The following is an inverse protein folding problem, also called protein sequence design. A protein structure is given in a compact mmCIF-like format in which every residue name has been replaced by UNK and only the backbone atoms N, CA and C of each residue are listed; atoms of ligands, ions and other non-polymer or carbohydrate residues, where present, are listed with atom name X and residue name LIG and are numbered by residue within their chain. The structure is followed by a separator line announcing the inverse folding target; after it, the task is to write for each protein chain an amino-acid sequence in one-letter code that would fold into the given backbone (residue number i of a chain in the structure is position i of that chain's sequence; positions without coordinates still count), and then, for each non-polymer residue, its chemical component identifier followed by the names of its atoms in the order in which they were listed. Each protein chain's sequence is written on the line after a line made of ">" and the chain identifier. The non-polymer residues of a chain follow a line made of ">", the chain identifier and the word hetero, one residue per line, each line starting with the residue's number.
data_IF_842881262956
#
_entry.id   IF_842881262956
#
_cell.length_a   1.000
_cell.length_b   1.000
_cell.length_c   1.000
_cell.angle_alpha   90.00
_cell.angle_beta   90.00
_cell.angle_gamma   90.00
#
_symmetry.space_group_name_H-M   'P 1'
#
loop_
_entity.id
_entity.type
_entity.pdbx_description
1 polymer ?
#
# COMPACT_ATOMS: atom_id res chain seq x y z
N UNK A 1 9.43 -7.85 -9.46
CA UNK A 1 8.57 -7.17 -8.34
C UNK A 1 8.10 -8.38 -7.03
N UNK A 2 7.16 -9.52 -7.91
CA UNK A 2 7.21 -10.65 -7.01
C UNK A 2 8.31 -11.57 -6.86
N UNK A 3 8.89 -11.54 -7.69
CA UNK A 3 9.91 -12.68 -7.77
C UNK A 3 11.46 -12.30 -7.50
N UNK A 4 11.79 -10.91 -6.79
CA UNK A 4 12.77 -10.21 -6.32
C UNK A 4 13.13 -11.12 -5.13
N UNK A 5 14.15 -11.41 -4.71
CA UNK A 5 14.71 -11.82 -3.29
C UNK A 5 15.12 -10.47 -2.24
N UNK A 6 14.33 -10.00 -1.51
CA UNK A 6 14.55 -9.27 -0.67
C UNK A 6 15.39 -9.94 1.11
N UNK A 7 15.77 -11.14 0.52
CA UNK A 7 16.42 -11.50 1.97
C UNK A 7 15.15 -12.00 3.02
N UNK A 8 15.60 -11.95 4.37
CA UNK A 8 14.50 -13.01 5.33
C UNK A 8 14.77 -12.10 6.52
N UNK A 9 13.59 -12.26 7.51
CA UNK A 9 13.02 -11.52 8.25
C UNK A 9 12.82 -10.23 8.62
N UNK A 10 13.02 -9.04 9.45
CA UNK A 10 12.55 -7.90 9.94
C UNK A 10 13.10 -7.11 8.55
N UNK A 11 15.01 -7.59 7.98
CA UNK A 11 15.81 -6.49 7.27
C UNK A 11 15.06 -7.25 5.95
N UNK A 12 14.29 -8.44 5.34
CA UNK A 12 14.07 -8.14 4.45
C UNK A 12 12.56 -7.94 4.22
N UNK A 13 11.80 -7.49 5.23
CA UNK A 13 10.44 -6.81 4.96
C UNK A 13 10.58 -5.07 4.90
N UNK A 14 11.89 -4.46 5.51
CA UNK A 14 12.56 -3.51 5.47
C UNK A 14 13.28 -2.94 3.67
N UNK A 15 13.73 -4.22 2.86
CA UNK A 15 14.04 -4.22 1.67
C UNK A 15 12.86 -4.02 0.79
N UNK A 16 11.26 -4.67 0.96
CA UNK A 16 10.27 -4.71 0.23
C UNK A 16 9.75 -3.20 0.86
N UNK A 17 9.68 -2.52 2.07
CA UNK A 17 9.05 -1.56 2.04
C UNK A 17 9.79 -0.38 1.29
N UNK A 18 11.09 -0.14 1.27
CA UNK A 18 12.25 0.43 0.11
C UNK A 18 12.12 0.23 -1.36
N UNK A 19 12.17 -1.16 -1.48
CA UNK A 19 11.87 -1.17 -3.18
C UNK A 19 10.32 -1.11 -3.75
N UNK A 20 9.58 -1.20 -2.97
CA UNK A 20 7.57 -0.28 -3.46
C UNK A 20 7.77 0.85 -3.20
N UNK A 21 8.79 1.72 -2.11
CA UNK A 21 8.58 2.87 -1.69
C UNK A 21 7.57 3.65 -1.10
N UNK A 22 6.25 2.31 -0.79
CA UNK A 22 5.62 2.53 -0.14
C UNK A 22 4.64 1.06 0.21
N UNK A 23 3.68 1.20 1.46
CA UNK A 23 2.79 0.36 1.69
C UNK A 23 1.63 0.69 2.26
N UNK A 24 0.59 0.90 1.45
CA UNK A 24 -0.83 1.15 2.03
C UNK A 24 -1.08 0.76 2.84
N UNK A 25 -1.28 1.01 3.74
CA UNK A 25 -2.08 0.67 5.49
C UNK A 25 -3.80 1.06 4.66
N UNK A 26 -4.39 -0.54 5.34
CA UNK A 26 -6.02 -0.48 5.33
C UNK A 26 -6.61 -1.55 6.07
N UNK A 27 -7.86 -1.08 6.90
CA UNK A 27 -8.29 -1.92 7.99
C UNK A 27 -8.82 -3.53 7.88
N UNK A 28 -9.19 -3.26 5.97
CA UNK A 28 -9.67 -4.34 5.54
C UNK A 28 -9.10 -5.56 5.55
N UNK A 29 -9.87 -6.67 6.08
CA UNK A 29 -9.08 -7.95 6.55
C UNK A 29 -9.36 -8.83 6.15
N UNK A 30 -9.08 -10.06 5.33
CA UNK A 30 -9.45 -11.22 5.71
C UNK A 30 -8.44 -12.27 6.36
N UNK A 31 -7.72 -12.81 5.76
CA UNK A 31 -6.90 -13.40 7.15
C UNK A 31 -5.82 -12.35 7.77
N UNK A 32 -5.34 -11.62 7.22
CA UNK A 32 -4.39 -10.61 7.70
C UNK A 32 -4.90 -9.57 6.79
N UNK A 33 -4.42 -7.97 7.38
CA UNK A 33 -5.61 -6.67 6.94
C UNK A 33 -4.02 -6.21 5.45
N UNK A 34 -4.58 -5.95 4.83
CA UNK A 34 -3.84 -5.96 3.29
C UNK A 34 -2.08 -4.93 3.32
N UNK A 35 -1.94 -4.47 4.14
CA UNK A 35 -0.67 -3.93 4.30
C UNK A 35 0.22 -5.37 4.74
N UNK A 36 0.30 -6.74 5.97
CA UNK A 36 0.22 -7.81 5.79
C UNK A 36 0.47 -8.47 4.69
N UNK A 37 -0.47 -8.57 4.19
CA UNK A 37 -0.78 -9.47 2.60
C UNK A 37 0.14 -8.93 1.99
N UNK A 38 0.50 -7.43 1.96
CA UNK A 38 1.37 -7.09 0.56
C UNK A 38 2.72 -7.88 1.12
N UNK A 39 3.13 -7.60 1.94
CA UNK A 39 4.85 -7.89 2.68
C UNK A 39 4.65 -9.70 2.62
N UNK A 40 3.82 -10.11 3.04
CA UNK A 40 4.16 -11.80 3.09
C UNK A 40 3.79 -12.05 1.03
N UNK A 41 3.18 -11.58 0.58
CA UNK A 41 3.68 -12.14 -0.93
C UNK A 41 4.56 -11.64 -1.66
N UNK A 42 5.62 -10.99 -0.74
CA UNK A 42 7.41 -11.05 -1.12
C UNK A 42 7.76 -11.74 -0.46
N UNK A 43 7.59 -12.03 1.17
CA UNK A 43 8.56 -12.23 2.25
C UNK A 43 7.89 -13.54 2.40
N UNK A 44 8.26 -14.75 2.22
CA UNK A 44 7.28 -15.88 3.07
C UNK A 44 7.18 -16.26 4.23
N UNK A 45 8.47 -15.58 4.92
CA UNK A 45 8.89 -15.97 6.74
C UNK A 45 8.53 -14.55 7.21
N UNK A 46 7.63 -13.38 6.47
CA UNK A 46 6.89 -12.19 6.81
C UNK A 46 6.19 -12.08 8.08
N UNK A 47 6.62 -11.88 9.32
CA UNK A 47 5.83 -11.78 10.82
C UNK A 47 5.11 -10.17 11.01
N UNK A 48 4.22 -10.09 11.39
CA UNK A 48 3.21 -8.74 11.43
C UNK A 48 4.34 -8.06 12.46
N UNK A 49 4.68 -8.72 13.33
CA UNK A 49 5.62 -7.78 14.41
C UNK A 49 7.10 -7.15 13.63
N UNK A 50 7.20 -7.27 12.67
CA UNK A 50 8.53 -6.59 12.05
C UNK A 50 8.05 -5.38 11.68
N UNK A 51 6.97 -4.74 11.23
CA UNK A 51 6.00 -3.38 10.48
C UNK A 51 6.79 -2.96 11.91
N UNK A 52 5.90 -3.48 13.11
CA UNK A 52 6.06 -2.86 14.36
C UNK A 52 7.44 -2.39 15.32
N UNK A 53 8.30 -3.46 14.59
CA UNK A 53 9.64 -2.73 15.23
C UNK A 53 10.36 -2.11 14.11
N UNK A 54 10.12 -1.81 12.86
CA UNK A 54 10.97 -1.05 12.01
C UNK A 54 10.39 0.39 12.31
N UNK A 55 9.00 0.35 12.59
CA UNK A 55 8.42 1.80 13.02
C UNK A 55 8.93 2.17 14.70
N UNK A 56 8.82 1.08 15.55
CA UNK A 56 8.85 1.77 16.53
C UNK A 56 10.15 1.51 17.46
N UNK A 57 10.55 0.81 16.90
CA UNK A 57 12.50 0.39 17.65
C UNK A 57 13.50 0.85 16.64
N UNK A 58 13.55 0.60 15.50
CA UNK A 58 14.66 0.75 14.26
C UNK A 58 14.04 2.46 13.83
N UNK A 59 13.24 2.79 13.75
CA UNK A 59 12.64 3.83 13.33
C UNK A 59 13.03 4.01 11.79
N UNK A 60 13.27 3.54 10.89
CA UNK A 60 13.56 3.30 9.93
C UNK A 60 12.20 3.46 8.22
N UNK A 61 11.31 3.17 8.64
CA UNK A 61 10.07 3.54 8.25
C UNK A 61 9.07 4.46 9.34
N UNK A 62 8.54 5.21 8.73
CA UNK A 62 7.19 6.11 9.00
C UNK A 62 5.80 5.99 8.70
N UNK A 63 4.97 6.02 9.15
CA UNK A 63 3.62 6.45 8.80
C UNK A 63 3.35 7.57 7.98
N UNK A 64 2.67 8.60 6.73
CA UNK A 64 2.30 9.11 6.40
C UNK A 64 1.33 8.97 4.96
N UNK A 65 1.37 9.79 4.57
CA UNK A 65 0.36 9.98 3.26
C UNK A 65 1.14 9.72 1.99
N UNK A 66 0.97 8.33 1.19
CA UNK A 66 1.23 8.65 -0.25
C UNK A 66 0.13 9.08 -1.07
N UNK A 67 -0.78 7.91 -1.76
CA UNK A 67 -1.69 8.37 -2.17
C UNK A 67 -3.01 8.01 -1.30
N UNK A 68 -2.66 7.25 -0.59
CA UNK A 68 -3.62 6.91 1.04
C UNK A 68 -2.44 6.43 1.90
N UNK A 69 -3.00 6.52 3.39
CA UNK A 69 -2.41 6.16 4.57
C UNK A 69 -1.20 5.00 4.10
N UNK A 70 -0.21 5.40 4.50
CA UNK A 70 0.90 3.79 3.99
C UNK A 70 2.20 4.45 4.90
N UNK A 71 2.65 3.18 5.41
CA UNK A 71 4.07 2.83 5.44
C UNK A 71 5.32 3.28 4.71
N UNK A 72 5.88 4.50 5.02
CA UNK A 72 7.21 4.64 4.09
C UNK A 72 8.49 4.64 4.66
N UNK A 73 9.62 4.11 3.56
CA UNK A 73 10.90 4.28 3.87
C UNK A 73 11.44 5.61 4.52
N UNK A 74 11.90 5.41 6.00
CA UNK A 74 12.67 6.73 6.33
C UNK A 74 13.66 7.84 5.44
N UNK A 75 14.20 6.82 4.87
CA UNK A 75 15.31 7.48 3.92
C UNK A 75 14.28 8.78 2.90
N UNK A 76 13.29 8.45 2.38
CA UNK A 76 12.24 8.96 2.32
C UNK A 76 11.42 10.58 2.36
N UNK A 77 11.86 10.52 3.68
CA UNK A 77 10.80 11.39 4.57
C UNK A 77 10.88 13.00 4.25
N UNK A 78 11.93 13.46 3.78
CA UNK A 78 12.25 15.05 2.97
C UNK A 78 10.85 15.13 1.95
N UNK A 79 10.84 14.13 0.79
CA UNK A 79 9.53 13.77 0.02
C UNK A 79 7.67 13.80 0.35
N UNK A 80 7.96 13.79 1.76
CA UNK A 80 6.85 13.90 3.27
C UNK A 80 6.52 15.64 2.91
N UNK A 81 7.60 16.58 3.03
CA UNK A 81 7.62 17.72 3.66
C UNK A 81 6.87 18.71 2.38
N UNK A 82 6.91 18.71 1.06
CA UNK A 82 6.14 19.44 -0.07
C UNK A 82 4.40 18.68 0.46
N UNK A 83 4.06 17.88 1.07
CA UNK A 83 2.73 18.22 1.32
C UNK A 83 2.75 18.29 2.82
N UNK A 84 3.01 18.11 4.05
CA UNK A 84 3.11 18.69 5.58
C UNK A 84 3.30 20.53 5.18
N UNK A 85 3.93 20.95 4.40
CA UNK A 85 3.83 22.12 4.20
C UNK A 85 2.61 23.11 3.51
N UNK A 86 1.98 22.27 2.61
CA UNK A 86 0.54 22.55 2.02
C UNK A 86 -0.71 22.43 3.49
N UNK A 87 -0.49 21.56 4.11
CA UNK A 87 -1.17 21.74 5.47
C UNK A 87 -1.06 22.71 6.50
N UNK A 88 0.02 22.84 6.52
CA UNK A 88 0.51 24.31 7.22
C UNK A 88 0.20 25.28 7.16
N UNK A 89 0.29 25.77 5.98
CA UNK A 89 -0.49 26.87 4.89
C UNK A 89 -1.90 27.35 4.71
N UNK A 90 -2.98 26.01 5.38
CA UNK A 90 -4.23 26.11 5.74
C UNK A 90 -4.61 25.50 4.35
N UNK A 91 -3.71 25.06 3.49
CA UNK A 91 -5.00 24.37 2.41
C UNK A 91 -5.75 22.79 2.87
N UNK A 92 -6.87 22.93 2.69
CA UNK A 92 -8.17 21.82 2.43
C UNK A 92 -7.59 20.63 3.33
N UNK A 93 -8.04 20.82 5.00
CA UNK A 93 -8.47 19.30 5.36
C UNK A 93 -10.00 19.35 5.61
N UNK A 94 -10.57 18.13 5.39
CA UNK A 94 -11.51 17.45 5.32
C UNK A 94 -12.61 17.73 6.17
N UNK A 95 -12.14 18.67 7.44
CA UNK A 95 -13.11 19.01 8.27
C UNK A 95 -12.02 20.41 9.40
N UNK A 96 -13.20 21.14 9.64
CA UNK A 96 -12.50 22.61 10.33
C UNK A 96 -11.60 22.54 11.34
N UNK A 97 -10.53 23.45 11.14
CA UNK A 97 -9.76 23.47 12.34
C UNK A 97 -9.64 24.19 13.58
N UNK A 98 -9.47 23.78 14.89
CA UNK A 98 -9.69 24.08 16.01
C UNK A 98 -8.34 24.36 16.83
N UNK A 99 -7.90 25.73 16.05
CA UNK A 99 -6.65 25.93 16.80
C UNK A 99 -6.39 25.85 18.28
N UNK A 100 -7.48 26.36 18.88
CA UNK A 100 -7.19 25.95 20.51
C UNK A 100 -6.85 24.75 21.06
N UNK A 101 -7.48 23.45 20.63
CA UNK A 101 -7.67 22.27 20.61
C UNK A 101 -6.36 21.60 20.34
N UNK A 102 -5.57 22.28 18.83
CA UNK A 102 -4.59 21.57 18.22
C UNK A 102 -3.62 21.95 19.27
N UNK A 103 -3.34 23.57 20.06
CA UNK A 103 -2.43 23.66 20.84
C UNK A 103 -2.68 22.67 22.46
N UNK A 104 -3.36 21.97 22.55
CA UNK A 104 -4.21 21.76 23.64
C UNK A 104 -3.13 19.78 23.67
N UNK A 105 -3.60 19.67 22.68
CA UNK A 105 -3.28 18.24 21.94
C UNK A 105 -1.64 18.59 21.86
N UNK A 106 -1.48 19.34 21.50
CA UNK A 106 0.26 19.65 21.38
C UNK A 106 1.25 19.59 22.51
N UNK A 107 0.30 20.89 23.34
CA UNK A 107 1.47 20.43 24.65
C UNK A 107 0.85 19.57 25.68
N UNK A 108 -0.08 19.03 25.72
CA UNK A 108 -0.19 17.73 26.21
C UNK A 108 0.87 16.51 25.70
N UNK A 109 0.73 16.10 25.03
CA UNK A 109 2.12 15.14 24.13
C UNK A 109 3.58 15.74 24.16
N UNK A 110 3.74 17.33 24.28
CA UNK A 110 5.32 17.64 25.08
C UNK A 110 5.38 17.24 26.33
N UNK A 111 4.48 17.51 27.16
CA UNK A 111 5.02 17.50 28.70
C UNK A 111 4.29 15.87 29.38
N UNK A 112 3.59 14.75 28.17
CA UNK A 112 3.08 13.98 28.35
C UNK A 112 4.01 12.24 27.96
N UNK A 113 4.35 13.15 26.63
CA UNK A 113 5.00 11.85 26.17
C UNK A 113 3.87 11.23 25.23
N UNK A 114 4.07 10.86 24.18
CA UNK A 114 3.14 9.81 23.18
C UNK A 114 1.96 9.65 23.60
N UNK A 115 0.84 10.02 22.86
CA UNK A 115 -0.28 9.62 23.16
C UNK A 115 -1.13 9.05 21.78
N UNK A 116 -2.21 8.98 22.37
CA UNK A 116 -3.75 8.29 21.59
C UNK A 116 -4.80 9.01 21.66
N UNK A 117 -5.54 8.88 21.23
CA UNK A 117 -6.59 9.45 20.76
C UNK A 117 -8.17 9.73 21.96
N UNK A 118 -7.75 8.00 22.72
CA UNK A 118 -8.08 7.94 23.81
C UNK A 118 -8.47 8.24 25.36
N UNK A 119 -6.48 8.60 24.85
CA UNK A 119 -6.04 9.59 26.56
C UNK A 119 -6.82 10.94 26.47
N UNK A 120 -6.90 11.59 25.82
CA UNK A 120 -8.16 12.40 26.00
C UNK A 120 -9.64 12.67 26.02
N UNK A 121 -9.90 12.50 27.41
CA UNK A 121 -10.78 12.37 28.00
C UNK A 121 -11.86 13.93 26.98
N UNK A 122 -13.04 13.05 26.65
CA UNK A 122 -14.34 13.62 26.53
C UNK A 122 -15.38 13.40 26.65
N UNK A 123 -16.29 13.93 27.45
CA UNK A 123 -17.23 13.77 28.29
C UNK A 123 -18.63 13.92 26.89
N UNK A 124 -18.89 13.16 26.52
CA UNK A 124 -19.97 13.24 25.36
C UNK A 124 -21.39 13.92 25.75
N UNK A 125 -21.44 14.70 25.56
CA UNK A 125 -22.72 16.12 25.67
C UNK A 125 -23.92 15.71 24.67
N UNK A 126 -23.77 14.88 23.65
CA UNK A 126 -24.81 15.05 22.42
C UNK A 126 -24.55 13.28 22.03
N UNK A 127 -26.07 13.36 21.65
CA UNK A 127 -26.22 11.90 20.94
C UNK A 127 -25.72 12.77 19.49
N UNK A 128 -24.90 12.35 19.22
CA UNK A 128 -24.06 12.67 17.53
C UNK A 128 -23.98 11.92 16.80
N UNK A 129 -24.08 11.84 15.24
CA UNK A 129 -23.99 10.93 14.21
C UNK A 129 -22.45 10.09 14.22
N UNK A 130 -22.73 8.24 14.17
CA UNK A 130 -22.22 7.30 14.48
C UNK A 130 -20.73 7.68 13.15
N UNK A 131 -20.38 8.67 12.57
CA UNK A 131 -19.34 9.22 11.69
C UNK A 131 -18.74 10.91 12.09
N UNK A 132 -19.14 11.59 13.74
CA UNK A 132 -18.26 12.27 14.02
C UNK A 132 -17.36 12.01 14.70
N UNK A 133 -16.01 12.00 14.21
CA UNK A 133 -14.64 12.18 14.84
C UNK A 133 -14.93 13.22 16.31
N UNK A 134 -14.59 12.50 17.15
CA UNK A 134 -14.20 12.89 18.20
C UNK A 134 -13.36 14.32 17.88
N UNK A 135 -13.26 15.72 18.61
CA UNK A 135 -12.43 16.79 18.49
C UNK A 135 -10.77 16.60 18.92
N UNK A 136 -11.00 15.81 19.41
CA UNK A 136 -9.19 15.30 19.80
C UNK A 136 -8.58 14.49 19.00
N UNK A 137 -9.59 13.43 18.12
CA UNK A 137 -8.76 12.76 16.99
C UNK A 137 -8.63 13.93 15.81
N UNK A 138 -9.38 14.77 15.34
CA UNK A 138 -9.31 15.56 14.72
C UNK A 138 -8.08 16.49 14.66
N UNK A 139 -7.92 17.10 16.07
CA UNK A 139 -6.81 17.89 16.17
C UNK A 139 -5.29 16.90 15.79
N UNK A 140 -5.36 15.53 16.55
CA UNK A 140 -4.41 14.55 16.36
C UNK A 140 -3.85 14.44 14.62
N UNK A 141 -5.16 14.31 14.39
CA UNK A 141 -4.78 14.01 12.37
C UNK A 141 -4.16 15.43 12.27
N UNK A 142 -4.53 16.68 12.24
CA UNK A 142 -4.24 17.83 11.74
C UNK A 142 -2.97 17.98 12.04
N UNK A 143 -2.60 18.02 13.15
CA UNK A 143 -0.73 17.89 13.70
C UNK A 143 -0.04 17.42 12.96
N UNK A 144 -0.53 15.74 12.61
CA UNK A 144 0.12 14.91 12.62
C UNK A 144 0.47 15.00 10.62
N UNK A 145 -1.12 15.77 9.57
CA UNK A 145 -0.72 16.19 8.22
C UNK A 145 0.15 17.17 8.04
N UNK A 146 0.53 18.30 9.13
CA UNK A 146 1.52 18.87 9.32
C UNK A 146 2.43 19.20 9.76
N UNK A 147 2.53 17.62 10.12
CA UNK A 147 4.57 16.71 10.63
C UNK A 147 4.69 17.68 11.83
N UNK A 148 3.76 18.44 12.58
CA UNK A 148 3.86 18.20 13.65
C UNK A 148 4.20 17.67 14.82
N UNK A 149 3.09 16.45 14.31
CA UNK A 149 3.37 14.91 14.70
C UNK A 149 3.62 14.13 14.23
N UNK A 150 4.39 12.42 14.76
CA UNK A 150 4.46 11.69 13.88
C UNK A 150 4.30 9.98 14.49
N UNK A 151 3.63 9.27 14.35
CA UNK A 151 3.09 8.40 14.38
C UNK A 151 4.38 7.02 15.31
N UNK A 152 4.62 7.26 17.05
CA UNK A 152 5.89 6.89 17.26
C UNK A 152 5.43 4.92 17.02
N UNK A 153 4.80 4.56 17.17
CA UNK A 153 3.38 3.21 17.39
C UNK A 153 2.71 2.70 17.28
N UNK A 154 2.11 1.99 16.89
CA UNK A 154 1.13 1.51 16.83
C UNK A 154 0.09 0.79 18.22
N UNK A 155 -0.33 0.69 18.68
CA UNK A 155 -1.06 -0.15 20.16
C UNK A 155 -2.45 -0.61 18.98
N UNK A 156 -2.59 -2.32 19.01
CA UNK A 156 -3.40 -2.57 17.93
C UNK A 156 -3.29 -1.97 16.50
N UNK A 157 -4.55 -1.30 16.18
CA UNK A 157 -4.75 -0.82 15.23
C UNK A 157 -4.41 1.01 15.23
N UNK A 158 -4.77 1.44 16.67
CA UNK A 158 -4.46 2.52 17.11
C UNK A 158 -3.19 3.41 16.83
N UNK A 159 -3.23 4.66 16.41
CA UNK A 159 -2.45 5.05 16.52
C UNK A 159 -1.68 5.81 17.46
N UNK A 160 -0.38 5.55 18.11
CA UNK A 160 0.24 6.39 19.30
C UNK A 160 0.89 7.37 18.95
N UNK A 161 0.47 8.71 19.11
CA UNK A 161 1.15 10.29 18.32
C UNK A 161 2.75 10.58 19.35
N UNK A 162 3.85 10.90 18.66
CA UNK A 162 4.33 11.55 19.65
C UNK A 162 4.98 12.75 18.94
N UNK A 163 5.57 14.10 19.25
CA UNK A 163 6.37 15.51 18.28
C UNK A 163 7.24 14.79 17.70
N UNK A 164 7.22 15.45 16.37
CA UNK A 164 8.36 14.89 15.61
C UNK A 164 9.77 14.47 15.21
N UNK A 165 10.03 15.74 16.83
CA UNK A 165 11.34 15.75 17.40
C UNK A 165 12.10 15.03 17.73
N UNK A 166 11.33 14.01 18.42
CA UNK A 166 11.45 12.97 19.61
C UNK A 166 11.07 11.33 18.52
N UNK A 167 10.19 11.42 17.73
CA UNK A 167 10.15 10.55 16.91
C UNK A 167 11.58 10.10 15.71
N UNK A 168 11.48 11.51 15.10
CA UNK A 168 12.63 11.45 13.59
C UNK A 168 14.05 11.39 14.26
N UNK A 169 14.53 9.99 13.33
CA UNK A 169 15.87 10.25 13.63
C UNK A 169 17.19 11.58 13.24
N UNK A 170 17.85 11.68 14.14
CA UNK A 170 18.71 13.06 13.67
C UNK A 170 19.16 13.06 12.41
N UNK A 171 19.88 12.04 11.73
CA UNK A 171 20.25 11.35 10.31
C UNK A 171 19.32 11.97 9.09
N UNK A 172 18.64 11.97 9.68
CA UNK A 172 17.45 12.25 8.37
C UNK A 172 17.78 13.37 7.67
N UNK A 173 17.90 13.60 6.90
CA UNK A 173 18.11 14.55 5.96
C UNK A 173 16.01 15.29 6.14
N UNK A 174 15.75 16.39 6.79
CA UNK A 174 14.77 17.36 6.82
C UNK A 174 14.94 18.48 5.75
N UNK A 175 15.80 18.31 4.69
CA UNK A 175 15.86 19.28 3.66
C UNK A 175 14.63 19.38 2.43
N UNK A 176 13.77 20.63 2.64
CA UNK A 176 12.36 20.46 1.84
C UNK A 176 13.23 20.13 0.25
N UNK A 177 12.45 19.46 -0.39
CA UNK A 177 13.12 19.05 -1.86
C UNK A 177 12.23 19.67 -2.96
N UNK A 178 13.04 20.52 -3.87
CA UNK A 178 12.90 21.05 -5.03
C UNK A 178 11.83 20.28 -6.11
N UNK A 179 10.78 21.16 -6.62
CA UNK A 179 10.23 20.60 -7.80
C UNK A 179 10.60 18.95 -8.48
N UNK A 180 11.70 19.51 -8.64
CA UNK A 180 12.44 18.64 -9.62
C UNK A 180 13.27 17.45 -9.13
N UNK A 181 13.52 17.78 -7.44
CA UNK A 181 13.84 16.34 -6.74
C UNK A 181 12.58 15.93 -6.43
N UNK A 182 11.46 16.22 -6.14
CA UNK A 182 10.27 15.68 -5.87
C UNK A 182 9.77 14.82 -6.99
N UNK A 183 9.53 14.95 -8.55
CA UNK A 183 9.59 14.40 -9.51
C UNK A 183 10.64 13.65 -9.91
N UNK A 184 11.94 13.59 -9.36
CA UNK A 184 12.69 12.58 -9.99
C UNK A 184 12.79 11.33 -8.71
N UNK A 185 12.36 11.71 -7.98
CA UNK A 185 12.19 10.42 -6.77
C UNK A 185 11.20 9.70 -6.97
N UNK A 186 10.11 10.26 -7.36
CA UNK A 186 8.68 9.81 -7.92
C UNK A 186 8.64 8.93 -8.90
N UNK A 187 9.36 9.40 -10.23
CA UNK A 187 10.01 8.67 -11.22
C UNK A 187 10.68 7.13 -11.15
N UNK A 188 11.78 7.37 -10.39
CA UNK A 188 12.85 6.42 -10.17
C UNK A 188 12.34 5.33 -8.79
N UNK A 189 11.41 6.04 -7.71
CA UNK A 189 10.83 5.06 -7.23
C UNK A 189 9.67 4.51 -8.08
N UNK A 190 9.07 4.99 -9.06
CA UNK A 190 7.80 4.24 -9.53
C UNK A 190 8.75 2.96 -10.83
N UNK A 191 9.65 3.56 -11.04
CA UNK A 191 10.49 2.67 -11.90
C UNK A 191 11.13 1.55 -11.29
N UNK A 192 11.23 1.78 -10.00
CA UNK A 192 12.15 0.65 -9.09
C UNK A 192 11.25 -0.09 -8.84
N UNK A 193 9.79 0.44 -8.41
CA UNK A 193 9.13 -0.66 -7.98
C UNK A 193 8.32 -1.45 -8.99
N UNK A 194 8.11 -0.77 -10.06
CA UNK A 194 7.54 -1.77 -11.22
C UNK A 194 7.89 -2.35 -12.33
N UNK A 195 9.52 -1.94 -12.47
CA UNK A 195 9.87 -2.31 -13.68
C UNK A 195 9.83 -1.21 -14.99
N UNK A 196 8.80 -1.22 -15.49
CA UNK A 196 8.41 -0.88 -16.36
C UNK A 196 6.99 0.65 -16.14
N UNK A 197 7.20 1.71 -16.53
CA UNK A 197 6.62 2.84 -16.06
C UNK A 197 5.76 3.86 -17.08
N UNK A 198 4.47 3.75 -17.12
CA UNK A 198 3.49 5.19 -17.99
C UNK A 198 3.31 6.15 -17.15
N UNK A 199 3.82 7.49 -17.62
CA UNK A 199 3.61 8.56 -17.19
C UNK A 199 2.57 9.24 -16.27
N UNK A 200 1.32 8.53 -16.56
CA UNK A 200 0.20 8.52 -15.98
C UNK A 200 0.61 8.22 -14.40
N UNK A 201 1.24 6.74 -14.75
CA UNK A 201 1.08 6.15 -13.24
C UNK A 201 2.27 6.95 -12.43
N UNK A 202 3.08 7.35 -12.82
CA UNK A 202 4.01 8.22 -12.06
C UNK A 202 3.14 9.09 -10.98
N UNK A 203 2.48 9.97 -11.95
CA UNK A 203 1.45 11.40 -11.74
C UNK A 203 0.05 10.86 -10.06
N UNK A 204 0.36 9.78 -10.53
CA UNK A 204 -1.42 8.82 -9.91
C UNK A 204 -1.40 9.47 -8.53
N UNK A 205 -3.19 10.08 -9.02
CA UNK A 205 -3.48 11.11 -7.97
C UNK A 205 -2.92 12.43 -7.35
N UNK A 206 -1.61 12.34 -8.09
CA UNK A 206 -1.12 14.00 -7.60
C UNK A 206 -0.85 15.28 -9.17
N UNK A 207 -2.16 15.27 -9.52
CA UNK A 207 -2.54 16.17 -10.94
C UNK A 207 -1.30 17.52 -10.85
N UNK A 208 -0.95 18.21 -9.54
CA UNK A 208 -0.03 19.17 -9.49
C UNK A 208 1.59 19.05 -10.41
N UNK A 209 1.99 17.65 -10.51
CA UNK A 209 3.29 17.52 -10.85
C UNK A 209 3.52 17.09 -11.79
N UNK A 210 1.83 16.60 -12.61
CA UNK A 210 2.27 16.06 -14.05
C UNK A 210 3.37 16.86 -14.94
N UNK A 211 3.20 18.58 -14.59
CA UNK A 211 4.30 18.95 -15.72
C UNK A 211 5.76 18.53 -15.24
N UNK A 212 6.10 19.00 -13.93
CA UNK A 212 7.50 18.44 -13.62
C UNK A 212 7.75 17.18 -13.77
N UNK A 213 7.02 16.34 -13.61
CA UNK A 213 7.33 14.24 -14.25
C UNK A 213 7.40 14.47 -15.78
N UNK A 214 6.90 15.40 -16.63
CA UNK A 214 6.89 15.03 -17.52
C UNK A 214 8.45 15.13 -17.76
N UNK A 215 8.65 17.17 -17.34
CA UNK A 215 10.00 17.09 -17.79
C UNK A 215 11.19 16.73 -17.50
N UNK A 216 11.24 16.25 -16.08
CA UNK A 216 12.38 14.90 -15.19
C UNK A 216 12.04 13.79 -16.53
N UNK A 217 11.09 13.11 -16.68
CA UNK A 217 11.36 12.09 -17.68
C UNK A 217 12.22 12.32 -18.73
N UNK A 218 11.96 13.39 -19.61
CA UNK A 218 12.82 13.75 -20.29
C UNK A 218 13.99 13.96 -20.22
N UNK A 219 14.11 14.72 -19.51
CA UNK A 219 15.68 14.97 -18.82
C UNK A 219 16.45 13.51 -18.47
N UNK A 220 16.09 12.60 -17.78
CA UNK A 220 16.15 11.33 -17.30
C UNK A 220 16.43 10.38 -18.47
N UNK A 221 15.97 10.34 -19.45
CA UNK A 221 16.21 9.99 -20.99
C UNK A 221 17.11 10.50 -21.77
N UNK A 222 17.09 11.81 -21.80
CA UNK A 222 18.45 12.87 -22.30
C UNK A 222 20.07 11.96 -21.33
N UNK A 223 19.77 12.00 -20.42
CA UNK A 223 20.88 11.79 -19.55
C UNK A 223 21.14 10.27 -19.49
N UNK A 224 20.40 9.46 -20.68
CA UNK A 224 20.17 7.69 -20.34
C UNK A 224 20.09 7.48 -19.17
N UNK A 225 19.72 7.58 -18.03
CA UNK A 225 19.26 6.82 -17.16
C UNK A 225 17.96 6.34 -16.79
N UNK A 226 17.23 6.29 -18.14
CA UNK A 226 15.71 6.26 -18.52
C UNK A 226 16.11 5.88 -20.15
N UNK A 227 15.42 4.89 -20.45
CA UNK A 227 15.33 4.26 -21.94
C UNK A 227 13.69 4.55 -22.10
N UNK A 228 13.18 5.16 -23.25
CA UNK A 228 11.59 5.14 -23.96
C UNK A 228 11.27 3.49 -24.55
N UNK A 229 10.30 2.93 -24.10
CA UNK A 229 9.94 1.45 -24.60
C UNK A 229 8.35 1.86 -25.21
N UNK A 230 8.41 1.08 -26.46
CA UNK A 230 7.02 0.53 -27.19
C UNK A 230 6.84 -0.91 -26.61
N UNK A 231 5.51 -1.31 -26.14
CA UNK A 231 5.17 -2.29 -25.97
C UNK A 231 4.37 -2.49 -27.03
N UNK A 232 4.21 -3.75 -27.25
CA UNK A 232 3.67 -4.36 -28.49
C UNK A 232 1.92 -4.37 -28.44
N UNK A 233 0.91 -3.75 -29.46
CA UNK A 233 0.04 -3.33 -29.80
C UNK A 233 -0.64 -2.23 -28.08
N UNK A 234 0.33 -1.59 -27.96
CA UNK A 234 -0.21 0.07 -27.57
C UNK A 234 0.22 1.12 -27.34
N UNK A 235 -0.46 2.21 -27.52
CA UNK A 235 -0.06 3.24 -27.82
C UNK A 235 0.74 3.81 -27.05
N UNK A 236 0.84 3.64 -25.80
CA UNK A 236 1.42 4.29 -24.78
C UNK A 236 2.65 4.37 -24.88
N UNK A 237 3.75 5.37 -24.51
CA UNK A 237 5.34 5.13 -23.84
C UNK A 237 5.39 4.65 -22.53
N UNK A 238 6.64 4.26 -22.55
CA UNK A 238 6.67 3.94 -21.33
C UNK A 238 8.05 3.41 -20.90
N UNK A 239 8.40 3.32 -19.99
CA UNK A 239 9.79 3.83 -19.45
C UNK A 239 10.25 3.02 -18.48
N UNK A 240 11.76 3.05 -18.53
CA UNK A 240 12.26 1.90 -17.64
C UNK A 240 14.05 2.45 -17.54
N UNK A 241 14.81 0.94 -16.88
CA UNK A 241 16.26 1.84 -16.81
C UNK A 241 17.00 0.19 -18.06
N UNK A 242 18.15 0.66 -18.45
CA UNK A 242 18.62 -0.24 -19.28
C UNK A 242 18.69 -1.16 -18.80
N UNK A 243 19.38 -1.31 -17.17
CA UNK A 243 19.43 -2.57 -16.19
C UNK A 243 18.20 -3.48 -15.95
N UNK A 244 17.14 -2.97 -16.12
CA UNK A 244 15.60 -3.58 -15.97
C UNK A 244 15.48 -4.44 -16.67
N UNK A 245 15.78 -3.74 -18.62
CA UNK A 245 15.99 -4.46 -19.53
C UNK A 245 16.83 -5.98 -19.94
N UNK A 246 18.15 -5.70 -19.18
CA UNK A 246 18.91 -6.50 -19.72
C UNK A 246 17.95 -8.07 -18.53
N UNK A 247 17.59 -7.60 -17.53
CA UNK A 247 16.92 -8.90 -16.86
C UNK A 247 15.85 -9.87 -17.25
N UNK A 248 15.18 -8.75 -18.16
CA UNK A 248 13.77 -9.57 -18.61
C UNK A 248 14.34 -10.67 -19.86
N UNK A 249 15.23 -11.08 -19.99
CA UNK A 249 15.76 -12.11 -21.19
C UNK A 249 16.61 -13.20 -20.13
N UNK A 250 16.33 -13.31 -18.76
CA UNK A 250 17.02 -14.29 -17.60
C UNK A 250 15.66 -14.39 -16.81
N UNK A 251 14.70 -13.66 -16.49
CA UNK A 251 13.47 -13.91 -16.06
C UNK A 251 13.11 -15.10 -16.69
N UNK A 252 12.64 -16.15 -15.61
CA UNK A 252 11.53 -17.36 -15.51
C UNK A 252 10.14 -17.02 -14.50
N UNK A 253 9.26 -17.55 -15.26
CA UNK A 253 8.52 -17.97 -15.13
C UNK A 253 8.56 -19.10 -13.59
N UNK A 254 8.19 -18.70 -12.11
CA UNK A 254 8.71 -18.98 -10.92
C UNK A 254 7.33 -20.32 -11.01
N UNK A 255 6.12 -20.53 -11.75
CA UNK A 255 5.44 -21.32 -11.57
C UNK A 255 4.45 -21.15 -10.29
N UNK A 256 5.07 -20.13 -9.88
CA UNK A 256 3.93 -19.62 -7.96
C UNK A 256 2.68 -19.45 -8.30
N UNK A 257 1.95 -19.55 -7.61
CA UNK A 257 0.48 -19.25 -7.43
C UNK A 257 0.67 -17.90 -6.15
N UNK A 258 0.16 -16.82 -6.28
CA UNK A 258 0.28 -14.85 -5.63
C UNK A 258 -0.99 -14.72 -5.38
N UNK A 259 -2.05 -14.36 -3.97
CA UNK A 259 -3.42 -13.87 -3.89
C UNK A 259 -2.71 -12.93 -3.54
N UNK A 260 -3.18 -11.51 -4.36
CA UNK A 260 -2.98 -10.56 -4.29
C UNK A 260 -3.72 -9.34 -3.64
N UNK A 261 -3.62 -8.41 -2.43
CA UNK A 261 -4.57 -7.53 -2.45
C UNK A 261 -4.85 -6.96 -2.58
N UNK A 262 -6.16 -6.43 -2.93
CA UNK A 262 -6.88 -4.95 -4.17
C UNK A 262 -6.14 -4.20 -3.55
N UNK A 263 -5.33 -3.81 -2.66
CA UNK A 263 -4.23 -2.69 -2.16
C UNK A 263 -2.99 -2.70 -2.19
N UNK A 264 -2.57 -4.05 -2.92
CA UNK A 264 -1.23 -4.65 -3.22
C UNK A 264 -0.78 -3.27 -4.65
N UNK A 265 0.53 -3.03 -4.57
CA UNK A 265 1.40 -2.32 -4.95
C UNK A 265 1.16 -2.24 -7.17
N UNK A 266 1.11 -4.01 -7.23
CA UNK A 266 1.13 -4.24 -8.49
C UNK A 266 -0.22 -4.31 -8.96
N UNK A 267 -1.21 -4.29 -7.54
CA UNK A 267 -2.87 -3.97 -8.56
C UNK A 267 -3.58 -2.94 -8.42
N UNK A 268 -2.98 -1.68 -7.32
CA UNK A 268 -3.76 -0.53 -6.87
C UNK A 268 -4.01 0.10 -7.87
N UNK A 269 -3.23 0.31 -9.20
CA UNK A 269 -3.19 1.18 -10.80
C UNK A 269 -4.11 0.04 -11.59
N UNK A 270 -5.29 0.40 -11.00
CA UNK A 270 -6.33 -0.62 -12.33
C UNK A 270 -5.99 -0.56 -13.72
N UNK A 271 -5.88 0.69 -14.55
CA UNK A 271 -5.64 0.61 -15.56
C UNK A 271 -3.96 0.19 -16.30
N UNK A 272 -3.24 0.24 -15.58
CA UNK A 272 -2.29 -0.52 -15.45
C UNK A 272 -2.52 -1.93 -15.46
N UNK A 273 -3.01 -2.42 -14.69
CA UNK A 273 -3.46 -4.03 -14.76
C UNK A 273 -4.29 -3.94 -15.46
N UNK A 274 -5.04 -3.58 -16.26
CA UNK A 274 -5.98 -3.86 -17.40
C UNK A 274 -5.20 -3.75 -18.76
N UNK A 275 -4.10 -2.28 -18.94
CA UNK A 275 -3.47 -2.54 -20.14
C UNK A 275 -2.12 -3.25 -20.34
N UNK A 276 -1.56 -3.50 -19.32
CA UNK A 276 -0.76 -4.65 -19.61
C UNK A 276 -1.16 -5.68 -19.22
N UNK A 277 -1.99 -6.30 -18.94
CA UNK A 277 -1.94 -7.80 -18.04
C UNK A 277 -3.83 -8.36 -18.76
N UNK A 278 -4.14 -6.98 -19.36
CA UNK A 278 -5.57 -7.77 -19.94
C UNK A 278 -6.86 -8.07 -19.07
N UNK A 279 -6.28 -7.27 -17.64
CA UNK A 279 -7.17 -7.95 -16.62
C UNK A 279 -7.60 -6.92 -16.16
N UNK A 280 -9.25 -7.01 -16.19
CA UNK A 280 -10.33 -5.94 -15.54
C UNK A 280 -10.47 -5.98 -14.30
N UNK A 281 -10.15 -5.59 -13.10
CA UNK A 281 -10.02 -5.61 -12.12
C UNK A 281 -11.27 -4.30 -10.98
N UNK A 282 -11.96 -4.64 -10.53
CA UNK A 282 -11.91 -3.75 -9.21
C UNK A 282 -12.24 -4.20 -8.05
N UNK A 283 -12.28 -3.50 -7.20
CA UNK A 283 -13.07 -3.71 -5.71
C UNK A 283 -14.12 -3.59 -4.91
N UNK A 284 -15.07 -4.46 -4.87
CA UNK A 284 -16.43 -3.86 -5.22
C UNK A 284 -16.97 -3.95 -3.46
N UNK A 285 -15.86 -3.95 -2.18
CA UNK A 285 -16.43 -3.65 -1.04
C UNK A 285 -16.75 -2.69 -0.87
N UNK A 286 -16.87 -1.77 -1.24
CA UNK A 286 -17.76 -0.63 -1.65
C UNK A 286 -19.16 -0.31 -2.73
N UNK A 287 -19.38 -1.49 -3.16
CA UNK A 287 -20.85 -1.54 -3.99
C UNK A 287 -21.73 -2.35 -3.22
N UNK A 288 -23.09 -1.78 -3.44
CA UNK A 288 -24.28 -2.70 -2.44
C UNK A 288 -23.88 -4.16 -2.78
N UNK A 289 -24.68 -5.21 -2.37
CA UNK A 289 -24.18 -6.43 -2.15
C UNK A 289 -24.64 -7.16 -3.40
N UNK A 290 -26.02 -6.11 -3.81
CA UNK A 290 -26.88 -6.67 -4.85
C UNK A 290 -26.37 -6.36 -6.36
N UNK A 291 -25.28 -6.11 -6.30
CA UNK A 291 -24.92 -4.98 -7.35
C UNK A 291 -23.29 -5.63 -7.82
N UNK A 292 -22.98 -6.34 -7.11
CA UNK A 292 -21.70 -6.99 -6.70
C UNK A 292 -21.39 -8.36 -7.90
N UNK A 293 -20.62 -8.06 -9.07
CA UNK A 293 -20.21 -9.00 -10.15
C UNK A 293 -19.71 -10.32 -9.22
N UNK A 294 -18.41 -10.57 -8.71
CA UNK A 294 -17.58 -11.26 -8.15
C UNK A 294 -17.25 -11.06 -6.58
N UNK A 295 -18.11 -10.61 -5.79
CA UNK A 295 -17.97 -10.39 -4.46
C UNK A 295 -17.16 -9.05 -3.60
N UNK A 296 -17.49 -9.40 -2.65
CA UNK A 296 -16.67 -8.22 -1.40
C UNK A 296 -15.50 -7.78 -1.56
N UNK A 297 -14.58 -8.80 -1.50
CA UNK A 297 -12.95 -8.21 -1.70
C UNK A 297 -12.32 -9.43 -2.35
N UNK A 298 -12.87 -9.59 -3.28
CA UNK A 298 -11.82 -10.56 -4.06
C UNK A 298 -10.05 -10.20 -4.50
N UNK A 299 -9.84 -11.21 -4.52
CA UNK A 299 -8.43 -11.40 -4.51
C UNK A 299 -7.80 -11.32 -5.83
N UNK A 300 -7.13 -10.94 -6.58
CA UNK A 300 -6.56 -11.46 -7.90
C UNK A 300 -5.78 -12.24 -7.69
N UNK A 301 -5.52 -13.57 -8.70
CA UNK A 301 -5.04 -15.19 -8.53
C UNK A 301 -4.01 -14.44 -9.71
N UNK A 302 -2.52 -14.69 -9.45
CA UNK A 302 -1.65 -14.22 -10.01
C UNK A 302 -0.73 -15.71 -10.64
N UNK A 303 -0.94 -16.48 -12.07
CA UNK A 303 -0.28 -17.81 -12.10
C UNK A 303 0.69 -17.64 -12.99
N UNK A 304 1.74 -18.10 -13.34
CA UNK A 304 3.12 -18.14 -14.68
C UNK A 304 2.88 -16.81 -15.47
N UNK A 305 3.12 -15.17 -14.32
CA UNK A 305 2.65 -14.05 -14.93
C UNK A 305 1.08 -13.87 -15.36
N UNK A 306 0.43 -14.38 -15.37
CA UNK A 306 -0.79 -13.99 -15.94
C UNK A 306 -1.83 -13.87 -14.52
N UNK A 307 -2.50 -13.11 -14.64
CA UNK A 307 -4.36 -13.14 -13.81
C UNK A 307 -5.36 -14.17 -14.28
N UNK A 308 -5.12 -15.27 -13.85
CA UNK A 308 -6.14 -16.17 -14.43
C UNK A 308 -7.35 -16.25 -13.65
N UNK A 309 -7.48 -15.07 -12.82
CA UNK A 309 -8.71 -15.11 -12.05
C UNK A 309 -8.53 -14.25 -10.89
N UNK A 310 -10.14 -14.52 -9.83
CA UNK A 310 -10.13 -14.14 -8.26
C UNK A 310 -10.84 -14.38 -7.48
N UNK A 311 -11.14 -14.89 -6.54
CA UNK A 311 -11.45 -15.39 -5.50
C UNK A 311 -12.07 -14.28 -4.38
N UNK A 312 -13.49 -14.36 -3.87
CA UNK A 312 -13.76 -14.11 -2.41
C UNK A 312 -13.71 -14.81 -0.84
N UNK A 313 -12.77 -14.40 -0.85
CA UNK A 313 -12.38 -15.37 0.46
C UNK A 313 -13.02 -14.54 1.40
N UNK A 314 -13.56 -15.44 2.57
CA UNK A 314 -14.05 -15.02 4.23
C UNK A 314 -13.39 -15.90 5.20
N UNK A 315 -12.76 -14.93 6.24
CA UNK A 315 -12.31 -15.86 7.45
C UNK A 315 -13.16 -15.84 8.57
N UNK A 316 -13.61 -16.92 9.40
CA UNK A 316 -14.51 -16.77 10.12
C UNK A 316 -13.71 -16.85 11.14
N UNK A 317 -13.21 -16.12 12.29
CA UNK A 317 -12.63 -15.82 13.22
C UNK A 317 -13.34 -17.03 14.80
N UNK A 318 -13.94 -16.69 15.09
CA UNK A 318 -15.03 -17.15 16.20
C UNK A 318 -14.97 -19.10 15.74
N UNK A 319 -15.45 -19.27 14.59
CA UNK A 319 -15.07 -21.01 14.03
C UNK A 319 -13.66 -21.70 13.35
N UNK A 320 -13.09 -20.28 13.64
CA UNK A 320 -11.58 -20.78 13.03
C UNK A 320 -11.73 -21.02 11.72
N UNK A 321 -13.03 -20.68 11.01
CA UNK A 321 -12.95 -21.50 9.35
C UNK A 321 -12.43 -20.39 8.29
N UNK A 322 -12.27 -20.88 7.09
CA UNK A 322 -11.82 -20.14 6.04
C UNK A 322 -12.49 -20.65 5.07
N UNK A 323 -13.66 -19.74 4.05
CA UNK A 323 -14.49 -19.90 3.28
C UNK A 323 -14.33 -19.60 1.59
N UNK A 324 -14.13 -20.05 0.61
CA UNK A 324 -14.16 -19.50 -0.82
C UNK A 324 -15.44 -19.39 -1.10
N UNK A 325 -16.28 -17.70 -1.24
CA UNK A 325 -17.11 -18.03 -1.35
C UNK A 325 -17.73 -18.13 -2.92
N UNK A 326 -16.59 -17.19 -3.35
CA UNK A 326 -16.88 -17.54 -5.10
C UNK A 326 -15.36 -17.81 -5.49
N UNK A 327 -15.60 -18.40 -6.26
CA UNK A 327 -13.91 -18.51 -7.19
C UNK A 327 -14.08 -18.38 -8.98
N UNK A 328 -14.07 -17.11 -9.68
CA UNK A 328 -14.12 -16.55 -10.68
C UNK A 328 -12.51 -17.12 -11.31
N UNK A 329 -12.77 -17.85 -12.77
CA UNK A 329 -11.38 -17.88 -13.78
C UNK A 329 -11.75 -17.02 -15.02
N UNK A 330 -10.67 -15.82 -15.60
CA UNK A 330 -10.52 -15.63 -16.71
C UNK A 330 -10.90 -16.42 -17.94
N UNK A 331 -11.72 -15.56 -19.15
CA UNK A 331 -12.01 -16.53 -19.91
C UNK A 331 -10.81 -17.19 -20.85
N UNK A 332 -10.63 -18.41 -21.12
CA UNK A 332 -10.01 -19.16 -21.72
C UNK A 332 -8.86 -19.77 -20.87
N UNK A 333 -9.08 -19.33 -19.30
CA UNK A 333 -7.99 -20.44 -18.64
C UNK A 333 -8.77 -21.65 -18.27
N UNK A 334 -8.26 -22.75 -18.18
CA UNK A 334 -8.80 -23.77 -17.88
C UNK A 334 -7.52 -24.51 -16.61
N UNK A 335 -7.84 -24.89 -15.31
CA UNK A 335 -7.01 -25.41 -14.41
C UNK A 335 -6.64 -26.75 -14.81
N UNK A 336 -5.18 -26.51 -15.26
CA UNK A 336 -5.07 -28.02 -14.95
C UNK A 336 -4.78 -28.65 -13.75
N UNK A 337 -4.36 -29.91 -13.43
CA UNK A 337 -4.18 -30.34 -12.23
C UNK A 337 -3.08 -30.21 -11.28
N UNK A 338 -1.76 -29.78 -12.02
CA UNK A 338 -1.11 -28.94 -11.20
C UNK A 338 -1.20 -27.56 -10.65
N UNK A 339 -2.13 -26.51 -11.46
CA UNK A 339 -2.42 -25.55 -11.09
C UNK A 339 -2.96 -26.13 -9.87
N UNK A 340 -4.41 -26.57 -10.07
CA UNK A 340 -5.10 -27.10 -8.52
C UNK A 340 -4.44 -27.19 -7.47
N UNK A 341 -3.23 -28.55 -7.79
CA UNK A 341 -2.41 -28.81 -6.50
C UNK A 341 -1.94 -27.50 -5.69
N UNK A 342 -0.73 -26.86 -6.63
CA UNK A 342 -0.48 -25.44 -6.18
C UNK A 342 -0.92 -24.28 -5.52
N UNK A 343 -2.59 -24.07 -6.30
CA UNK A 343 -3.75 -23.55 -5.27
C UNK A 343 -4.10 -23.78 -4.18
N UNK A 344 -4.37 -25.08 -4.25
CA UNK A 344 -4.90 -25.72 -2.35
C UNK A 344 -3.48 -25.53 -1.58
N UNK A 345 -2.00 -25.62 -1.95
CA UNK A 345 -1.36 -25.66 -1.00
C UNK A 345 -1.07 -23.80 -0.93
N UNK A 346 -1.14 -23.55 -1.78
CA UNK A 346 -1.31 -21.98 -1.76
C UNK A 346 -2.63 -21.59 -0.44
N UNK A 347 -3.67 -21.60 -0.37
CA UNK A 347 -4.50 -21.66 -0.07
C UNK A 347 -4.26 -22.01 1.67
N UNK A 348 -4.09 -23.50 1.74
CA UNK A 348 -3.14 -24.24 3.34
C UNK A 348 -2.12 -22.96 4.04
N UNK A 349 -1.13 -22.72 3.01
CA UNK A 349 -0.04 -21.50 3.31
C UNK A 349 -0.75 -20.00 3.43
N UNK A 350 -2.02 -19.62 2.74
CA UNK A 350 -2.94 -18.45 3.20
C UNK A 350 -3.25 -18.47 4.30
N UNK A 351 -3.92 -19.30 4.54
CA UNK A 351 -5.09 -19.55 6.11
C UNK A 351 -4.34 -19.84 7.35
N UNK A 352 -2.74 -19.59 6.77
CA UNK A 352 -0.99 -19.73 7.96
C UNK A 352 -2.05 -20.67 9.51
N UNK A 353 -2.32 -22.13 8.92
CA UNK A 353 -2.85 -22.54 10.12
C UNK A 353 -4.00 -21.92 11.30
N UNK A 354 -4.03 -20.88 11.29
CA UNK A 354 -5.16 -20.41 11.85
C UNK A 354 -6.79 -20.69 11.75
N UNK A 355 -6.68 -21.06 10.19
CA UNK A 355 -8.23 -21.56 10.08
C UNK A 355 -7.58 -23.11 9.13
N UNK A 356 -9.79 -23.86 9.43
CA UNK A 356 -9.90 -25.01 9.10
C UNK A 356 -10.51 -24.45 7.83
N UNK A 357 -9.99 -25.12 6.20
CA UNK A 357 -10.62 -24.89 5.11
C UNK A 357 -11.55 -25.66 5.12
N UNK A 358 -12.95 -25.01 4.67
CA UNK A 358 -14.14 -25.79 4.20
C UNK A 358 -13.83 -26.04 2.68
N UNK A 359 -14.71 -26.71 2.25
CA UNK A 359 -14.97 -27.28 0.74
C UNK A 359 -15.41 -25.71 0.02
N UNK A 360 -15.57 -25.58 -1.54
CA UNK A 360 -16.36 -24.71 -1.87
C UNK A 360 -17.54 -24.93 -1.66
N UNK A 361 -18.18 -23.90 -1.47
CA UNK A 361 -19.52 -23.64 -1.45
C UNK A 361 -19.99 -24.11 -2.90
N UNK A 362 -19.20 -23.10 -4.23
CA UNK A 362 -19.88 -23.51 -5.65
C UNK A 362 -18.80 -23.79 -6.57
N UNK A 363 -19.13 -24.40 -7.34
CA UNK A 363 -18.02 -24.31 -8.80
C UNK A 363 -17.44 -23.32 -8.78
N UNK A 364 -16.15 -23.23 -9.72
CA UNK A 364 -15.98 -22.13 -10.31
C UNK A 364 -16.29 -21.57 -11.24
N UNK A 365 -16.59 -20.15 -11.41
CA UNK A 365 -17.58 -19.93 -12.67
C UNK A 365 -16.69 -18.72 -13.42
N UNK A 366 -16.61 -19.29 -14.75
CA UNK A 366 -15.81 -18.30 -16.11
C UNK A 366 -16.25 -17.40 -16.76
N UNK A 367 -15.63 -16.57 -16.61
CA UNK A 367 -15.61 -14.71 -17.21
C UNK A 367 -15.91 -14.58 -18.86
#
# INVERSE_FOLDING_TARGET
>A
MLNSTFGNGKNGALKVVEHLGYIQIDTLSVVARAHHHTLWNRLPDYQEFYLNELLEKDKTIFEYWSHAASYLPMCDYRFSLPRKQHYIEGKSHWFDQDKKLNSYVLDRIKAEGALQSKDFEHKRNTLGNWYEWKPAKKALEQLFMEGKLMVAKRQGFQKVYDITERVLPKSVDTSTPTEKENAAHLIKRAVRANGLVEEKEIAYLQPKLKTAIKNELQNLVESGFLIEIKVENKSETYFSTPEQLTVLNTLKTSGEIHFLSPFDNAIIQRKRVQNLFNFDYQIECYVPEAKRKFGYFCLPILYNNQFVGRFDPKADRKTKTFYIKQLHFEKGFKPTQNFETLFNEKLNTFAKNKFTLHERETLPNYI
#
